data_IF_848835240495
#
_entry.id   IF_848835240495
#
_cell.length_a   1.000
_cell.length_b   1.000
_cell.length_c   1.000
_cell.angle_alpha   90.00
_cell.angle_beta   90.00
_cell.angle_gamma   90.00
#
_symmetry.space_group_name_H-M   'P 1'
#
loop_
_entity.id
_entity.type
_entity.pdbx_description
1 polymer ?
#
# COMPACT_ATOMS: atom_id res chain seq x y z
N UNK A 1 6.54 9.10 12.65
CA UNK A 1 6.14 9.01 11.51
C UNK A 1 5.04 8.35 11.75
N UNK A 2 3.82 8.34 11.40
CA UNK A 2 2.65 7.26 10.89
C UNK A 2 1.75 7.03 9.59
N UNK A 3 1.72 6.15 9.00
CA UNK A 3 0.83 5.69 8.32
C UNK A 3 -0.32 5.03 8.01
N UNK A 4 -1.40 6.10 8.04
CA UNK A 4 -2.88 5.90 7.96
C UNK A 4 -3.54 5.32 6.49
N UNK A 5 -3.67 3.80 6.25
CA UNK A 5 -4.13 3.49 4.99
C UNK A 5 -6.03 3.50 5.22
N UNK A 6 -6.69 4.29 4.34
CA UNK A 6 -8.20 4.37 4.21
C UNK A 6 -8.96 3.88 3.38
N UNK A 7 -10.18 3.20 3.77
CA UNK A 7 -10.88 2.42 2.45
C UNK A 7 -11.65 3.24 3.01
N UNK A 8 -12.71 4.08 2.14
CA UNK A 8 -14.13 4.88 2.32
C UNK A 8 -15.00 4.10 1.61
N UNK A 9 -15.87 2.87 1.48
CA UNK A 9 -16.91 2.82 0.22
C UNK A 9 -17.78 3.48 -0.28
N UNK A 10 -18.02 3.01 -1.34
CA UNK A 10 -18.73 4.58 -1.93
C UNK A 10 -20.19 4.53 -1.37
N UNK A 11 -20.64 3.39 -1.01
CA UNK A 11 -22.10 3.25 -0.39
C UNK A 11 -22.53 3.52 0.74
N UNK A 12 -21.17 3.77 1.33
CA UNK A 12 -21.62 3.81 2.89
C UNK A 12 -20.77 5.56 3.30
N UNK A 13 -22.00 6.35 4.04
CA UNK A 13 -21.65 7.93 4.76
C UNK A 13 -20.27 8.08 5.12
N UNK A 14 -19.13 8.58 4.96
CA UNK A 14 -17.76 8.75 5.34
C UNK A 14 -18.62 9.47 6.95
N UNK A 15 -17.64 8.46 7.92
CA UNK A 15 -17.76 8.43 9.60
C UNK A 15 -16.89 9.53 9.48
N UNK A 16 -17.00 10.89 9.47
CA UNK A 16 -15.92 11.80 9.58
C UNK A 16 -15.77 11.73 11.27
N UNK A 17 -16.54 11.55 12.09
CA UNK A 17 -15.94 11.35 13.61
C UNK A 17 -14.94 10.36 14.15
N UNK A 18 -15.43 9.08 13.47
CA UNK A 18 -13.81 8.70 13.72
C UNK A 18 -12.72 8.78 13.05
N UNK A 19 -13.22 9.34 11.44
CA UNK A 19 -12.20 9.70 10.43
C UNK A 19 -10.87 10.47 11.48
N UNK A 20 -11.68 11.43 11.88
CA UNK A 20 -11.02 12.76 12.75
C UNK A 20 -10.16 12.15 14.03
N UNK A 21 -10.57 11.21 14.73
CA UNK A 21 -10.71 10.52 15.84
C UNK A 21 -9.48 9.77 15.65
N UNK A 22 -9.35 8.82 14.56
CA UNK A 22 -7.92 8.45 14.33
C UNK A 22 -6.97 9.30 13.51
N UNK A 23 -6.97 10.47 12.71
CA UNK A 23 -6.37 11.58 12.79
C UNK A 23 -5.64 12.19 13.58
N UNK A 24 -6.49 12.20 14.88
CA UNK A 24 -6.46 13.21 16.11
C UNK A 24 -4.94 12.29 17.13
N UNK A 25 -5.55 10.69 16.73
CA UNK A 25 -4.40 10.19 17.72
C UNK A 25 -3.45 8.97 16.94
N UNK A 26 -3.53 9.26 16.06
CA UNK A 26 -1.74 8.75 15.11
C UNK A 26 -0.14 9.82 15.50
N UNK A 27 0.50 9.16 15.67
CA UNK A 27 1.73 9.88 15.55
C UNK A 27 1.90 11.23 14.20
N UNK A 28 2.35 12.55 14.84
CA UNK A 28 2.81 13.77 13.74
C UNK A 28 4.32 13.20 13.88
N UNK A 29 4.79 13.77 12.29
CA UNK A 29 4.19 14.00 11.40
C UNK A 29 3.13 12.34 10.32
N UNK A 30 2.46 12.37 9.57
CA UNK A 30 1.57 11.51 9.17
C UNK A 30 0.94 11.47 8.08
N UNK A 31 0.76 10.59 7.30
CA UNK A 31 0.53 10.27 6.21
C UNK A 31 -0.68 9.64 6.03
N UNK A 32 -2.19 10.00 5.44
CA UNK A 32 -3.44 9.92 5.41
C UNK A 32 -3.27 9.09 3.72
N UNK A 33 -3.69 7.91 3.45
CA UNK A 33 -3.81 7.40 2.49
C UNK A 33 -4.72 6.61 1.62
N UNK A 34 -5.59 6.45 0.48
CA UNK A 34 -6.04 5.12 0.46
C UNK A 34 -7.10 6.29 -0.69
N UNK A 35 -8.48 4.93 -0.67
CA UNK A 35 -9.46 4.87 -1.41
C UNK A 35 -10.34 5.73 -0.68
N UNK A 36 -10.75 7.13 -1.12
CA UNK A 36 -12.29 7.71 -0.47
C UNK A 36 -13.61 7.90 -0.96
N UNK A 37 -13.54 7.36 -1.88
CA UNK A 37 -14.66 7.70 -2.72
C UNK A 37 -15.39 8.76 -2.91
N UNK A 38 -14.69 10.29 -2.43
CA UNK A 38 -14.80 11.39 -2.22
C UNK A 38 -14.25 12.15 -3.17
N UNK A 39 -15.09 13.10 -3.75
CA UNK A 39 -15.07 13.79 -5.07
C UNK A 39 -15.12 15.23 -4.99
N UNK A 40 -13.84 16.19 -5.10
CA UNK A 40 -13.78 17.18 -5.20
C UNK A 40 -13.16 17.87 -6.02
N UNK A 41 -13.02 19.15 -5.99
CA UNK A 41 -12.45 19.44 -7.25
C UNK A 41 -10.67 19.99 -6.90
N UNK A 42 -10.66 20.04 -5.63
CA UNK A 42 -9.16 20.66 -5.12
C UNK A 42 -8.59 18.76 -5.49
N UNK A 43 -9.39 17.60 -5.67
CA UNK A 43 -8.60 16.59 -5.54
C UNK A 43 -8.02 16.04 -6.61
N UNK A 44 -8.78 17.16 -8.09
CA UNK A 44 -8.70 16.78 -9.50
C UNK A 44 -10.20 15.67 -9.98
N UNK A 45 -10.79 16.34 -9.00
CA UNK A 45 -12.45 15.78 -9.51
C UNK A 45 -13.20 16.56 -10.60
N UNK A 46 -13.77 16.64 -11.07
CA UNK A 46 -14.60 17.11 -12.10
C UNK A 46 -15.50 18.20 -11.43
N UNK A 47 -16.32 17.17 -10.22
CA UNK A 47 -17.48 18.19 -9.46
C UNK A 47 -17.25 17.50 -7.96
N UNK A 48 -17.88 18.48 -7.34
CA UNK A 48 -17.78 18.29 -5.58
C UNK A 48 -18.70 17.64 -5.23
N UNK A 49 -19.05 16.24 -4.66
CA UNK A 49 -20.23 15.57 -3.44
C UNK A 49 -19.94 16.11 -2.31
N UNK A 50 -21.17 15.42 -1.84
CA UNK A 50 -21.35 16.35 0.11
C UNK A 50 -19.50 15.33 0.95
N UNK A 51 -19.53 14.11 0.01
CA UNK A 51 -18.57 13.52 0.79
C UNK A 51 -17.36 14.12 0.67
N UNK A 52 -16.96 14.49 -0.46
CA UNK A 52 -15.45 15.33 -0.65
C UNK A 52 -15.61 16.85 -0.14
N UNK A 53 -16.62 17.26 -0.21
CA UNK A 53 -17.09 18.36 1.15
C UNK A 53 -16.15 18.30 2.41
N UNK A 54 -17.13 16.94 3.02
CA UNK A 54 -16.97 16.46 4.10
C UNK A 54 -15.26 16.29 4.42
N UNK A 55 -14.55 15.56 3.32
CA UNK A 55 -13.23 15.52 3.47
C UNK A 55 -12.79 16.37 3.43
N UNK A 56 -12.72 17.53 2.57
CA UNK A 56 -11.75 18.79 2.34
C UNK A 56 -12.09 19.27 3.59
N UNK A 57 -12.88 19.73 4.57
CA UNK A 57 -13.17 20.42 5.75
C UNK A 57 -12.21 19.22 6.27
N UNK A 58 -12.20 18.26 6.65
CA UNK A 58 -11.18 17.99 7.66
C UNK A 58 -10.14 17.73 7.21
N UNK A 59 -9.56 17.75 6.01
CA UNK A 59 -8.10 17.94 5.52
C UNK A 59 -7.74 19.54 5.89
N UNK A 60 -8.25 20.45 6.05
CA UNK A 60 -8.31 22.40 6.20
C UNK A 60 -8.37 22.07 7.75
N UNK A 61 -9.19 21.70 8.93
CA UNK A 61 -9.27 21.20 10.15
C UNK A 61 -7.67 20.84 10.88
N UNK A 62 -6.97 19.71 9.93
CA UNK A 62 -6.09 19.22 10.34
C UNK A 62 -4.76 19.63 9.44
N UNK A 63 -4.68 20.62 8.92
CA UNK A 63 -3.40 21.21 8.40
C UNK A 63 -3.14 20.02 7.64
N UNK A 64 -3.72 19.29 6.20
CA UNK A 64 -3.03 18.14 5.91
C UNK A 64 -2.69 19.22 4.58
N UNK A 65 -1.78 18.52 3.96
CA UNK A 65 -1.79 19.12 2.27
C UNK A 65 -2.41 17.71 1.58
N UNK A 66 -2.70 18.20 0.35
CA UNK A 66 -3.07 17.24 -0.42
C UNK A 66 -2.27 17.21 -1.71
N UNK A 67 -1.66 15.80 -1.61
CA UNK A 67 -0.31 15.77 -2.82
C UNK A 67 -0.89 15.17 -4.33
N UNK A 68 -2.35 15.37 -4.40
CA UNK A 68 -2.78 14.89 -5.23
C UNK A 68 -2.89 16.04 -6.71
N UNK A 69 -2.06 16.54 -7.74
CA UNK A 69 -1.92 17.32 -8.83
C UNK A 69 -3.00 16.98 -9.57
N UNK A 70 -4.02 16.87 -9.45
CA UNK A 70 -5.58 17.04 -10.44
C UNK A 70 -5.23 15.54 -11.19
N UNK A 71 -4.43 14.27 -11.20
CA UNK A 71 -4.73 13.60 -12.13
C UNK A 71 -5.52 12.20 -11.95
N UNK A 72 -6.60 11.67 -12.32
CA UNK A 72 -7.16 10.84 -12.67
C UNK A 72 -6.19 9.10 -11.94
N UNK A 73 -7.24 8.89 -10.74
CA UNK A 73 -6.61 7.89 -10.14
C UNK A 73 -7.49 6.51 -10.65
N UNK A 74 -8.58 6.52 -11.81
CA UNK A 74 -8.89 5.48 -12.28
C UNK A 74 -9.00 5.36 -13.60
N UNK A 75 -9.36 4.22 -14.50
CA UNK A 75 -9.23 4.21 -15.83
C UNK A 75 -10.70 5.09 -15.95
N UNK A 76 -10.75 5.78 -17.09
CA UNK A 76 -12.12 7.14 -17.69
C UNK A 76 -12.73 5.48 -17.97
N UNK A 77 -13.84 5.38 -18.05
CA UNK A 77 -15.45 4.65 -18.74
C UNK A 77 -15.73 5.30 -19.93
N UNK A 78 -16.29 4.87 -21.14
CA UNK A 78 -17.22 5.48 -22.17
C UNK A 78 -18.15 5.73 -21.59
N UNK A 79 -18.78 7.24 -21.66
CA UNK A 79 -19.84 8.10 -21.19
C UNK A 79 -19.70 8.32 -19.32
N UNK A 80 -18.46 7.61 -18.39
CA UNK A 80 -18.15 8.49 -17.29
C UNK A 80 -16.69 8.93 -16.75
N UNK A 81 -16.48 9.73 -16.36
CA UNK A 81 -15.23 10.43 -16.47
C UNK A 81 -15.05 9.90 -15.37
N UNK A 82 -13.33 9.77 -15.57
CA UNK A 82 -12.03 9.71 -14.59
C UNK A 82 -12.45 10.76 -13.64
N UNK A 83 -12.04 9.93 -12.49
CA UNK A 83 -12.07 10.38 -10.51
C UNK A 83 -10.86 10.69 -10.48
N UNK A 84 -10.30 11.67 -9.71
CA UNK A 84 -9.18 11.34 -8.39
C UNK A 84 -10.00 10.91 -6.76
N UNK A 85 -10.05 10.15 -7.15
CA UNK A 85 -10.87 9.33 -5.22
C UNK A 85 -9.63 8.42 -4.64
N UNK A 86 -8.67 8.26 -4.93
CA UNK A 86 -7.53 8.10 -4.35
C UNK A 86 -6.92 8.94 -4.02
N UNK A 87 -6.38 9.27 -2.77
CA UNK A 87 -5.90 10.68 -2.13
C UNK A 87 -4.51 9.97 -1.12
N UNK A 88 -3.41 11.40 -1.76
CA UNK A 88 -2.40 11.40 -0.54
C UNK A 88 -2.77 12.44 0.38
N UNK A 89 -2.63 12.34 1.47
CA UNK A 89 -2.84 13.14 2.47
C UNK A 89 -1.53 13.69 3.64
N UNK A 90 -0.60 14.81 3.94
CA UNK A 90 0.42 14.74 4.02
C UNK A 90 0.24 15.68 5.12
N UNK A 91 0.96 15.60 6.54
CA UNK A 91 1.28 16.63 7.61
C UNK A 91 2.09 17.74 6.61
N UNK A 92 1.84 19.04 6.68
CA UNK A 92 2.39 20.36 6.47
C UNK A 92 3.87 19.70 6.00
N UNK A 93 4.70 19.86 7.31
CA UNK A 93 5.79 19.18 8.09
C UNK A 93 6.61 18.33 6.96
N UNK A 94 5.94 17.42 6.43
CA UNK A 94 6.97 16.63 5.50
C UNK A 94 6.25 16.82 4.03
N UNK A 95 5.03 17.47 3.52
CA UNK A 95 4.80 17.52 2.22
C UNK A 95 6.15 18.26 1.18
N UNK A 96 6.40 19.24 1.69
CA UNK A 96 7.58 19.22 0.59
C UNK A 96 8.73 18.24 0.29
N UNK A 97 8.78 17.37 1.01
CA UNK A 97 9.68 15.88 1.11
C UNK A 97 9.27 15.13 0.11
N UNK A 98 7.81 15.09 -0.30
CA UNK A 98 6.86 14.02 -0.61
C UNK A 98 6.49 14.27 -2.04
N UNK A 99 6.74 13.30 -3.01
CA UNK A 99 6.14 13.32 -4.34
C UNK A 99 5.36 12.45 -4.72
N UNK A 100 4.27 12.79 -5.43
CA UNK A 100 3.13 11.88 -5.56
C UNK A 100 2.70 12.12 -7.13
N UNK A 101 2.34 10.56 -7.68
CA UNK A 101 2.30 10.14 -8.87
C UNK A 101 1.25 9.19 -8.72
N UNK A 102 0.73 9.21 -10.57
CA UNK A 102 -0.33 7.60 -11.03
C UNK A 102 0.25 7.01 -11.71
N UNK A 103 0.73 5.78 -11.49
CA UNK A 103 0.82 4.98 -12.22
C UNK A 103 0.10 4.77 -14.03
N UNK A 104 1.27 4.83 -14.94
CA UNK A 104 0.12 4.33 -16.30
C UNK A 104 -0.38 3.49 -16.54
N UNK A 105 -0.24 2.30 -15.75
CA UNK A 105 -0.77 0.46 -15.87
C UNK A 105 -2.02 0.72 -14.82
N UNK A 106 -2.96 0.37 -14.67
CA UNK A 106 -4.03 0.10 -14.03
C UNK A 106 -3.90 -1.83 -13.43
N UNK A 107 -3.00 -2.19 -14.01
CA UNK A 107 -2.61 -3.65 -14.05
C UNK A 107 -4.16 -4.53 -13.63
N UNK A 108 -4.97 -4.36 -14.40
CA UNK A 108 -6.45 -5.08 -14.42
C UNK A 108 -7.45 -4.62 -13.91
N UNK A 109 -6.84 -3.65 -12.71
CA UNK A 109 -7.60 -2.95 -11.92
C UNK A 109 -9.11 -1.67 -12.69
N UNK A 110 -9.46 -1.29 -12.20
CA UNK A 110 -10.42 0.12 -12.30
C UNK A 110 -10.09 1.13 -12.11
N UNK A 111 -8.85 0.78 -10.43
CA UNK A 111 -7.95 2.10 -10.02
C UNK A 111 -6.53 2.25 -10.42
N UNK A 112 -6.04 2.94 -10.74
CA UNK A 112 -4.52 3.53 -10.84
C UNK A 112 -3.22 3.80 -9.89
N UNK A 113 -2.68 2.09 -10.01
CA UNK A 113 -1.70 2.69 -8.48
C UNK A 113 -1.24 3.71 -8.47
N UNK A 114 -1.11 4.55 -7.19
CA UNK A 114 -1.06 6.14 -6.49
C UNK A 114 0.29 5.83 -6.08
N UNK A 115 1.82 6.23 -6.41
CA UNK A 115 2.48 6.77 -5.88
C UNK A 115 3.20 7.18 -5.06
N UNK A 116 3.66 7.68 -3.74
CA UNK A 116 4.02 8.11 -2.85
C UNK A 116 5.75 8.28 -2.72
N UNK A 117 6.46 8.63 -2.89
CA UNK A 117 7.82 9.14 -2.40
C UNK A 117 8.38 9.99 -1.43
N UNK A 118 9.06 9.64 -0.34
CA UNK A 118 9.42 10.34 0.56
C UNK A 118 10.84 10.54 0.29
N UNK A 119 11.46 12.17 0.19
CA UNK A 119 12.94 12.22 0.26
C UNK A 119 13.56 12.44 1.01
N UNK A 120 13.23 11.27 1.89
CA UNK A 120 14.40 11.56 3.28
C UNK A 120 16.03 11.27 3.40
N UNK A 121 16.64 12.04 3.21
CA UNK A 121 18.27 11.58 3.53
C UNK A 121 18.50 10.95 4.47
N UNK A 122 19.25 9.66 4.28
CA UNK A 122 19.11 8.47 4.97
C UNK A 122 20.09 8.57 5.77
N UNK A 123 20.63 9.87 6.24
CA UNK A 123 21.49 10.00 7.63
C UNK A 123 20.95 9.14 8.99
N UNK A 124 19.82 8.69 9.14
CA UNK A 124 19.74 7.85 10.22
C UNK A 124 19.50 6.52 9.69
N UNK A 125 19.65 6.16 8.70
CA UNK A 125 19.88 4.51 8.61
C UNK A 125 21.72 4.44 8.66
N UNK A 126 21.93 3.85 9.68
CA UNK A 126 23.28 2.91 9.74
C UNK A 126 23.47 2.67 8.38
N UNK A 127 24.47 2.76 7.31
CA UNK A 127 24.81 2.44 6.42
C UNK A 127 25.68 0.97 6.73
N UNK A 128 25.49 0.54 8.29
CA UNK A 128 26.05 -0.62 8.39
C UNK A 128 25.55 -1.81 6.97
N UNK A 129 26.46 -2.24 6.58
CA UNK A 129 26.27 -3.20 5.16
C UNK A 129 25.31 -4.34 6.24
N UNK A 130 23.85 -4.55 5.25
CA UNK A 130 22.93 -5.41 6.00
C UNK A 130 23.62 -6.65 7.03
N UNK A 131 23.75 -6.70 8.47
CA UNK A 131 24.44 -7.33 8.86
C UNK A 131 24.38 -8.74 8.70
N UNK A 132 25.11 -9.46 8.04
CA UNK A 132 24.89 -10.78 7.67
C UNK A 132 23.65 -11.38 7.25
N UNK A 133 22.95 -10.98 6.67
CA UNK A 133 21.54 -10.88 7.03
C UNK A 133 21.10 -12.49 6.55
N UNK A 134 21.58 -13.65 7.94
CA UNK A 134 21.00 -14.83 8.21
C UNK A 134 19.53 -14.94 7.46
N UNK A 135 19.57 -15.73 6.30
CA UNK A 135 17.82 -16.19 5.91
C UNK A 135 17.85 -17.44 6.32
N UNK A 136 16.25 -17.17 7.38
CA UNK A 136 15.56 -18.13 7.54
C UNK A 136 15.41 -19.28 6.35
N UNK A 137 15.55 -20.28 6.32
CA UNK A 137 15.17 -21.43 5.13
C UNK A 137 14.00 -22.68 6.05
N UNK A 138 12.82 -21.94 5.30
CA UNK A 138 11.44 -22.54 5.84
C UNK A 138 10.85 -23.43 5.19
N UNK A 139 11.76 -23.60 3.86
CA UNK A 139 11.94 -24.96 3.57
C UNK A 139 12.42 -26.24 3.75
N UNK A 140 13.20 -25.94 4.65
CA UNK A 140 13.86 -26.87 6.20
C UNK A 140 13.38 -26.46 7.14
N UNK A 141 12.66 -25.94 7.58
CA UNK A 141 11.96 -25.73 8.99
C UNK A 141 11.48 -27.77 9.46
N UNK A 142 11.70 -27.71 10.81
CA UNK A 142 11.13 -29.06 11.44
C UNK A 142 9.68 -28.32 12.72
N UNK A 143 8.50 -28.39 11.27
CA UNK A 143 7.47 -27.42 11.48
C UNK A 143 6.86 -28.78 12.66
N UNK A 144 7.01 -29.49 12.65
CA UNK A 144 6.10 -30.86 14.16
C UNK A 144 6.94 -30.34 15.03
N UNK A 145 8.01 -30.05 15.33
CA UNK A 145 9.22 -29.25 16.71
C UNK A 145 8.72 -28.46 16.96
N UNK A 146 8.43 -27.19 15.46
CA UNK A 146 8.42 -25.92 16.00
C UNK A 146 6.43 -25.99 16.47
N UNK A 147 5.93 -26.54 15.90
CA UNK A 147 3.87 -26.85 16.50
C UNK A 147 4.48 -27.40 18.13
N UNK A 148 4.77 -28.46 17.51
CA UNK A 148 5.13 -29.10 19.59
C UNK A 148 6.09 -28.18 20.27
N UNK A 149 6.66 -27.32 19.86
CA UNK A 149 7.21 -25.98 20.95
C UNK A 149 5.98 -25.25 21.18
N UNK A 150 5.97 -24.57 20.33
CA UNK A 150 4.75 -23.24 20.23
C UNK A 150 3.72 -23.54 21.34
N UNK A 151 2.78 -25.01 21.19
CA UNK A 151 1.87 -25.39 22.32
C UNK A 151 2.40 -24.69 23.66
N UNK A 152 3.88 -25.16 24.48
CA UNK A 152 4.40 -25.35 25.47
C UNK A 152 4.51 -23.82 25.59
N UNK A 153 5.30 -22.95 24.81
CA UNK A 153 5.45 -21.51 25.37
C UNK A 153 4.46 -20.49 24.66
N UNK A 154 3.08 -20.98 24.55
CA UNK A 154 1.69 -19.45 24.25
C UNK A 154 0.75 -20.17 25.57
N UNK A 155 1.12 -21.63 26.29
CA UNK A 155 -0.13 -21.94 27.14
C UNK A 155 0.18 -21.28 28.17
N UNK A 156 1.22 -19.93 28.24
CA UNK A 156 1.53 -18.99 29.30
C UNK A 156 1.01 -17.76 28.68
N UNK A 157 0.48 -17.58 27.98
CA UNK A 157 0.38 -16.32 27.27
C UNK A 157 -0.89 -15.41 27.68
N UNK A 158 -1.77 -16.47 27.93
CA UNK A 158 -3.23 -15.79 28.41
C UNK A 158 -3.18 -15.79 30.25
N UNK A 159 -2.53 -15.96 30.60
CA UNK A 159 -1.91 -15.34 32.02
C UNK A 159 -1.56 -13.95 32.63
N UNK A 160 -1.22 -13.17 31.26
CA UNK A 160 -0.41 -12.12 31.26
C UNK A 160 -1.18 -11.36 31.39
N UNK A 161 -1.86 -10.10 32.50
CA UNK A 161 -2.64 -9.63 32.83
C UNK A 161 -1.45 -8.18 32.90
N UNK A 162 -0.96 -7.70 31.68
CA UNK A 162 0.32 -6.65 31.12
C UNK A 162 -0.26 -5.47 29.89
N UNK A 163 0.50 -4.73 29.63
CA UNK A 163 -0.09 -3.61 29.00
C UNK A 163 0.13 -4.20 27.25
N UNK A 164 -1.29 -4.13 26.91
CA UNK A 164 -1.29 -4.07 25.19
C UNK A 164 0.28 -4.30 24.16
N UNK A 165 0.91 -2.93 24.93
CA UNK A 165 2.53 -3.27 24.14
C UNK A 165 3.37 -4.42 24.68
N UNK A 166 3.08 -4.84 26.20
CA UNK A 166 4.16 -6.01 26.35
C UNK A 166 3.84 -7.18 26.04
N UNK A 167 2.63 -6.80 26.32
CA UNK A 167 1.86 -8.71 25.42
C UNK A 167 2.38 -8.87 24.13
N UNK A 168 1.47 -7.53 23.62
CA UNK A 168 2.43 -7.75 21.68
C UNK A 168 3.87 -8.33 21.72
N UNK A 169 4.95 -7.58 22.69
CA UNK A 169 6.24 -7.59 22.66
C UNK A 169 6.41 -9.13 23.11
N UNK A 170 5.79 -9.48 23.95
CA UNK A 170 6.16 -10.95 24.50
C UNK A 170 5.88 -12.36 23.54
N UNK A 171 4.48 -11.71 22.92
CA UNK A 171 4.15 -12.80 22.02
C UNK A 171 5.40 -12.64 20.37
N UNK A 172 5.84 -11.67 20.16
CA UNK A 172 6.87 -11.63 19.20
C UNK A 172 8.26 -12.28 19.42
N UNK A 173 8.20 -11.63 20.82
CA UNK A 173 9.95 -12.59 21.28
C UNK A 173 9.53 -14.11 20.93
N UNK A 174 8.62 -14.89 21.77
CA UNK A 174 7.86 -16.54 21.19
C UNK A 174 9.03 -17.02 19.91
N UNK A 175 8.25 -16.22 19.23
CA UNK A 175 7.92 -16.48 17.89
C UNK A 175 9.15 -15.84 16.89
N UNK A 176 10.21 -15.16 17.63
CA UNK A 176 11.44 -15.06 17.14
C UNK A 176 12.59 -16.25 17.76
N UNK A 177 12.08 -16.45 19.08
CA UNK A 177 12.78 -17.87 19.83
C UNK A 177 12.58 -18.95 18.88
N UNK A 178 11.06 -19.31 18.99
CA UNK A 178 10.99 -20.54 18.29
C UNK A 178 11.24 -20.59 16.70
N UNK A 179 11.63 -19.26 16.23
CA UNK A 179 11.72 -19.43 14.66
C UNK A 179 13.39 -19.89 14.59
N UNK A 180 13.98 -18.75 15.53
CA UNK A 180 15.55 -19.36 15.87
C UNK A 180 15.93 -20.86 16.87
N UNK A 181 15.44 -21.53 16.69
CA UNK A 181 15.79 -22.81 17.26
C UNK A 181 15.19 -23.95 16.34
N UNK A 182 13.68 -23.63 15.51
CA UNK A 182 13.31 -24.71 15.04
C UNK A 182 13.81 -23.86 12.97
N UNK A 183 13.85 -23.31 12.75
CA UNK A 183 14.24 -22.84 11.01
C UNK A 183 15.43 -22.52 10.87
N UNK A 184 16.38 -23.06 10.09
CA UNK A 184 17.73 -23.29 9.97
C UNK A 184 18.02 -21.81 9.03
N UNK A 185 18.87 -20.96 9.33
CA UNK A 185 19.37 -20.11 8.15
C UNK A 185 20.54 -20.27 7.41
N UNK A 186 20.82 -19.31 6.21
CA UNK A 186 21.52 -19.58 5.37
C UNK A 186 22.52 -18.08 5.42
N UNK A 187 24.31 -18.13 5.52
CA UNK A 187 24.33 -17.74 5.06
C UNK A 187 24.27 -16.73 3.76
N UNK A 188 24.41 -15.27 3.70
CA UNK A 188 24.34 -15.06 2.11
C UNK A 188 25.59 -14.50 1.76
N UNK A 189 26.22 -15.54 0.77
CA UNK A 189 27.17 -15.50 0.29
C UNK A 189 26.84 -14.65 -1.16
N UNK A 190 28.02 -13.78 -1.36
CA UNK A 190 28.05 -13.06 -2.43
C UNK A 190 27.82 -13.29 -4.16
N UNK A 191 26.58 -14.26 -3.90
CA UNK A 191 26.43 -14.86 -5.02
C UNK A 191 24.68 -14.46 -5.47
N UNK A 192 24.73 -13.11 -6.60
CA UNK A 192 23.42 -12.83 -6.61
C UNK A 192 22.88 -13.66 -8.30
N UNK A 193 22.44 -14.57 -7.03
CA UNK A 193 21.57 -15.73 -7.76
C UNK A 193 20.46 -14.89 -8.72
N UNK A 194 20.60 -14.89 -10.13
CA UNK A 194 20.24 -14.67 -11.05
C UNK A 194 18.34 -14.90 -11.11
N UNK A 195 17.48 -14.13 -10.23
CA UNK A 195 16.15 -14.68 -9.63
C UNK A 195 15.26 -15.10 -10.97
N UNK A 196 15.53 -16.62 -10.72
CA UNK A 196 14.15 -17.55 -11.40
C UNK A 196 13.19 -16.92 -11.82
N UNK A 197 12.33 -16.60 -12.91
CA UNK A 197 10.92 -16.05 -13.15
C UNK A 197 10.29 -16.81 -12.32
N UNK A 198 9.19 -16.52 -11.93
CA UNK A 198 8.16 -17.05 -10.89
C UNK A 198 7.78 -18.10 -11.87
N UNK A 199 7.09 -19.31 -11.40
CA UNK A 199 6.78 -20.59 -12.09
C UNK A 199 5.47 -20.27 -12.85
N UNK A 200 4.75 -19.35 -12.62
CA UNK A 200 3.91 -18.44 -13.27
C UNK A 200 3.77 -17.87 -14.49
N UNK A 201 4.74 -17.08 -14.56
CA UNK A 201 5.22 -16.22 -15.39
C UNK A 201 5.97 -16.68 -16.51
N UNK A 202 5.62 -16.24 -18.09
CA UNK A 202 6.07 -16.91 -18.83
C UNK A 202 6.40 -15.56 -20.24
N UNK A 203 7.10 -16.38 -21.56
CA UNK A 203 6.96 -15.35 -22.23
C UNK A 203 5.33 -14.78 -23.27
N UNK A 204 4.69 -15.98 -22.74
CA UNK A 204 3.15 -15.49 -22.87
C UNK A 204 2.24 -14.52 -22.01
N UNK A 205 2.76 -14.76 -20.94
CA UNK A 205 2.51 -13.84 -19.76
C UNK A 205 2.68 -12.53 -20.19
N UNK A 206 4.10 -12.24 -20.54
CA UNK A 206 5.10 -11.32 -20.99
C UNK A 206 4.25 -10.29 -21.95
N UNK A 207 4.03 -11.14 -23.35
CA UNK A 207 3.21 -10.69 -24.44
C UNK A 207 1.89 -10.33 -24.40
N UNK A 208 1.33 -11.17 -23.45
CA UNK A 208 -0.40 -10.76 -22.56
C UNK A 208 -0.11 -8.81 -22.13
N UNK A 209 0.78 -8.72 -21.27
CA UNK A 209 0.86 -7.61 -20.38
C UNK A 209 0.84 -6.54 -21.47
N UNK A 210 2.27 -6.39 -22.34
CA UNK A 210 2.92 -5.81 -23.06
C UNK A 210 1.55 -5.35 -23.93
N UNK A 211 0.42 -6.14 -24.70
CA UNK A 211 -0.19 -5.62 -25.59
C UNK A 211 -1.40 -4.99 -24.66
N UNK A 212 -1.79 -5.65 -23.77
CA UNK A 212 -2.82 -5.18 -22.67
C UNK A 212 -1.91 -3.04 -22.66
N UNK A 213 -1.09 -3.20 -21.89
CA UNK A 213 -0.60 -2.01 -21.66
C UNK A 213 -0.28 -0.66 -23.07
N UNK A 214 -0.15 -1.62 -23.80
CA UNK A 214 0.26 -0.81 -25.49
C UNK A 214 -1.51 -0.49 -25.55
N UNK A 215 -2.28 -1.15 -25.57
CA UNK A 215 -3.71 -1.19 -25.80
C UNK A 215 -4.24 0.24 -24.88
N UNK A 216 -4.14 0.16 -23.68
CA UNK A 216 -4.23 0.88 -22.52
C UNK A 216 -3.80 2.22 -22.77
N UNK A 217 -2.28 2.71 -23.31
CA UNK A 217 -1.97 3.86 -23.72
C UNK A 217 -2.48 4.53 -24.91
N UNK A 218 -3.07 3.20 -25.78
CA UNK A 218 -3.79 3.64 -27.05
C UNK A 218 -5.36 4.80 -26.66
N UNK A 219 -5.65 3.66 -25.81
CA UNK A 219 -7.66 4.24 -25.08
C UNK A 219 -7.07 5.51 -24.42
N UNK A 220 -5.92 5.65 -23.42
CA UNK A 220 -5.62 7.46 -23.02
C UNK A 220 -5.73 8.21 -24.00
N UNK A 221 -4.81 8.07 -25.07
CA UNK A 221 -4.46 9.28 -26.12
C UNK A 221 -5.99 9.11 -26.88
N UNK A 222 -6.34 8.20 -27.03
CA UNK A 222 -7.77 8.28 -27.95
C UNK A 222 -9.17 7.78 -27.13
N UNK A 223 -9.80 8.14 -26.40
CA UNK A 223 -10.74 7.83 -25.59
C UNK A 223 -11.97 7.55 -26.12
N UNK A 224 -12.23 6.46 -26.89
CA UNK A 224 -12.95 6.39 -27.37
C UNK A 224 -14.19 4.56 -27.39
N UNK A 225 -15.10 4.59 -27.62
CA UNK A 225 -16.03 3.55 -27.27
C UNK A 225 -14.67 2.58 -27.94
N UNK A 226 -14.68 2.19 -29.44
CA UNK A 226 -13.83 1.59 -30.29
C UNK A 226 -12.51 1.16 -29.46
N UNK A 227 -11.62 1.70 -29.20
CA UNK A 227 -10.24 1.61 -28.11
C UNK A 227 -10.67 1.04 -27.01
N UNK A 228 -11.71 1.48 -26.09
CA UNK A 228 -11.76 0.91 -25.11
C UNK A 228 -12.68 -0.50 -25.04
N UNK A 229 -13.04 -0.85 -26.38
CA UNK A 229 -13.54 -2.22 -25.97
C UNK A 229 -12.37 -3.19 -27.10
N UNK A 230 -11.36 -2.45 -27.56
CA UNK A 230 -9.61 -2.96 -27.71
C UNK A 230 -9.24 -3.49 -26.56
N UNK A 231 -9.07 -2.31 -25.87
CA UNK A 231 -8.34 -2.27 -24.42
C UNK A 231 -9.04 -3.71 -23.29
N UNK A 232 -10.61 -3.39 -23.28
CA UNK A 232 -11.22 -4.37 -22.70
C UNK A 232 -10.83 -5.81 -23.15
N UNK A 233 -11.02 -6.29 -24.21
CA UNK A 233 -10.63 -7.64 -24.85
C UNK A 233 -8.90 -8.23 -24.88
N UNK A 234 -7.94 -7.02 -24.08
CA UNK A 234 -6.77 -7.81 -24.22
C UNK A 234 -7.16 -7.37 -23.02
N UNK A 235 -7.28 -7.06 -21.82
CA UNK A 235 -7.00 -6.70 -20.14
C UNK A 235 -7.25 -7.98 -19.62
N UNK A 236 -6.08 -8.32 -18.38
CA UNK A 236 -6.12 -9.52 -17.89
C UNK A 236 -6.76 -9.75 -16.46
#
# INVERSE_FOLDING_TARGET
>A
MAILCVYSPPSIRLDSANLKYLIDKIPKPCIVMGDFNAHNVAFGCYSDNNRGRCLYNIIDEFDLCILNHGSPTTVPYPNRQASAIDLALVSSLIAHLCNWYVHDDSMGSYHLPTLLEINIQPSMYDRSPPVDQEKYIYSRAAWDEYYGLSETCFSHLESINDSPTNAYNHFIGILNDLRNKRIPKRKLGANTAIKKPVPWWNSKCSDCVAKSKDTLKHYFCQPNIENWIKYKRKEF
#
